data_IF_508198177747
#
_entry.id   IF_508198177747
#
_cell.length_a   1.000
_cell.length_b   1.000
_cell.length_c   1.000
_cell.angle_alpha   90.00
_cell.angle_beta   90.00
_cell.angle_gamma   90.00
#
_symmetry.space_group_name_H-M   'P 1'
#
loop_
_entity.id
_entity.type
_entity.pdbx_description
1 polymer ?
#
# COMPACT_ATOMS: atom_id res chain seq x y z
N UNK A 1 7.05 -13.00 -14.09
CA UNK A 1 6.75 -13.49 -15.25
C UNK A 1 7.71 -12.67 -16.45
N UNK A 2 7.57 -11.54 -16.61
CA UNK A 2 8.31 -11.12 -17.54
C UNK A 2 10.13 -10.95 -17.70
N UNK A 3 10.40 -10.82 -16.23
CA UNK A 3 12.03 -11.63 -16.09
C UNK A 3 12.77 -12.68 -16.06
N UNK A 4 11.27 -13.36 -16.15
CA UNK A 4 11.55 -15.24 -16.40
C UNK A 4 11.43 -15.13 -18.35
N UNK A 5 10.66 -14.57 -18.85
CA UNK A 5 10.98 -14.88 -20.00
C UNK A 5 11.85 -13.80 -20.78
N UNK A 6 12.61 -12.77 -20.37
CA UNK A 6 13.71 -12.05 -20.64
C UNK A 6 15.02 -13.22 -20.41
N UNK A 7 14.74 -13.27 -18.88
CA UNK A 7 15.68 -15.07 -18.64
C UNK A 7 16.14 -16.09 -20.08
N UNK A 8 14.71 -16.28 -20.23
CA UNK A 8 14.51 -17.43 -20.98
C UNK A 8 15.31 -17.16 -22.82
N UNK A 9 14.62 -15.76 -22.87
CA UNK A 9 15.48 -15.11 -23.88
C UNK A 9 16.65 -15.45 -24.45
N UNK A 10 17.18 -14.34 -23.17
CA UNK A 10 18.98 -14.53 -23.17
C UNK A 10 19.68 -16.08 -22.98
N UNK A 11 19.00 -16.37 -22.23
CA UNK A 11 19.56 -18.30 -22.62
C UNK A 11 19.22 -18.46 -23.93
N UNK A 12 18.37 -18.85 -24.26
CA UNK A 12 17.94 -19.34 -25.69
C UNK A 12 18.92 -18.93 -26.70
N UNK A 13 19.15 -17.41 -26.83
CA UNK A 13 19.52 -16.60 -28.17
C UNK A 13 20.83 -15.72 -27.94
N UNK A 14 21.30 -15.49 -26.51
CA UNK A 14 22.83 -14.96 -25.84
C UNK A 14 22.73 -13.12 -25.98
N UNK A 15 21.13 -12.62 -26.48
CA UNK A 15 20.61 -11.40 -26.14
C UNK A 15 20.03 -10.64 -25.45
N UNK A 16 20.47 -9.54 -24.97
CA UNK A 16 19.55 -8.93 -23.45
C UNK A 16 18.49 -8.02 -24.25
N UNK A 17 17.54 -8.41 -23.52
CA UNK A 17 16.50 -7.57 -23.98
C UNK A 17 16.07 -6.32 -22.99
N UNK A 18 17.00 -5.72 -21.98
CA UNK A 18 16.77 -5.17 -20.62
C UNK A 18 17.05 -3.72 -21.38
N UNK A 19 17.93 -3.65 -22.13
CA UNK A 19 17.62 -2.02 -23.27
C UNK A 19 16.96 -2.14 -23.53
N UNK A 20 15.89 -2.86 -24.12
CA UNK A 20 15.08 -2.22 -25.54
C UNK A 20 13.34 -2.56 -24.65
N UNK A 21 13.00 -0.62 -24.45
CA UNK A 21 11.74 -0.25 -24.00
C UNK A 21 10.60 -1.25 -24.42
N UNK A 22 11.27 -1.27 -25.84
CA UNK A 22 9.75 -1.41 -26.92
C UNK A 22 9.63 -2.56 -26.64
N UNK A 23 10.42 -3.74 -26.96
CA UNK A 23 10.27 -5.41 -26.92
C UNK A 23 10.04 -5.39 -25.31
N UNK A 24 10.35 -5.02 -24.19
CA UNK A 24 9.77 -4.85 -22.78
C UNK A 24 8.20 -5.06 -22.66
N UNK A 25 8.15 -3.54 -23.22
CA UNK A 25 6.38 -3.40 -23.32
C UNK A 25 5.77 -4.75 -24.41
N UNK A 26 6.21 -4.65 -25.32
CA UNK A 26 5.10 -5.90 -26.24
C UNK A 26 5.39 -7.15 -25.01
N UNK A 27 6.41 -8.15 -24.40
CA UNK A 27 6.28 -8.74 -23.79
C UNK A 27 5.59 -8.65 -22.28
N UNK A 28 5.95 -7.24 -21.80
CA UNK A 28 4.92 -7.10 -20.44
C UNK A 28 3.16 -7.24 -21.15
N UNK A 29 2.62 -6.51 -22.20
CA UNK A 29 1.07 -6.92 -22.84
C UNK A 29 0.83 -8.14 -23.04
N UNK A 30 2.10 -9.33 -23.96
CA UNK A 30 1.90 -10.55 -24.13
C UNK A 30 1.63 -11.62 -22.52
N UNK A 31 2.45 -11.24 -22.10
CA UNK A 31 2.73 -11.70 -20.70
C UNK A 31 1.26 -11.62 -19.63
N UNK A 32 0.52 -10.14 -19.66
CA UNK A 32 -0.53 -10.48 -19.03
C UNK A 32 -1.68 -10.97 -19.39
N UNK A 33 -1.61 -11.24 -21.09
CA UNK A 33 -2.70 -11.81 -21.66
C UNK A 33 -2.75 -13.14 -21.14
N UNK A 34 -1.34 -13.84 -21.23
CA UNK A 34 -1.07 -14.70 -20.81
C UNK A 34 -1.06 -15.14 -19.14
N UNK A 35 -1.06 -14.07 -18.08
CA UNK A 35 -1.76 -14.21 -16.94
C UNK A 35 -2.82 -14.38 -16.70
N UNK A 36 -3.53 -13.42 -17.60
CA UNK A 36 -5.43 -13.66 -17.77
C UNK A 36 -5.79 -15.03 -18.37
N UNK A 37 -5.23 -15.60 -19.09
CA UNK A 37 -5.71 -17.36 -19.47
C UNK A 37 -4.87 -18.06 -18.56
N UNK A 38 -4.16 -17.85 -17.45
CA UNK A 38 -3.33 -18.94 -16.61
C UNK A 38 -4.60 -19.32 -15.65
N UNK A 39 -5.33 -18.08 -15.44
CA UNK A 39 -6.78 -17.90 -14.21
C UNK A 39 -7.80 -19.19 -14.49
N UNK A 40 -7.67 -19.38 -15.96
CA UNK A 40 -8.79 -20.75 -16.75
C UNK A 40 -8.17 -21.78 -16.89
N UNK A 41 -6.36 -21.87 -17.89
CA UNK A 41 -6.39 -22.84 -18.13
C UNK A 41 -5.05 -23.27 -17.35
N UNK A 42 -4.49 -24.30 -17.72
CA UNK A 42 -3.20 -25.26 -17.22
C UNK A 42 -2.24 -24.73 -17.52
N UNK A 43 -1.92 -24.09 -18.63
CA UNK A 43 -0.95 -23.58 -19.93
C UNK A 43 -1.41 -22.79 -20.93
N UNK A 44 -0.53 -21.91 -21.35
CA UNK A 44 -0.78 -21.00 -22.18
C UNK A 44 0.64 -20.65 -22.81
N UNK A 45 0.58 -20.30 -24.66
CA UNK A 45 1.59 -20.10 -25.10
C UNK A 45 2.33 -17.71 -24.88
N UNK A 46 3.49 -17.96 -24.79
CA UNK A 46 3.77 -16.79 -25.06
C UNK A 46 4.62 -16.37 -26.55
N UNK A 47 3.98 -15.98 -27.77
CA UNK A 47 4.29 -15.93 -28.61
C UNK A 47 4.68 -14.26 -28.90
N UNK A 48 5.99 -13.74 -29.58
CA UNK A 48 6.08 -12.72 -29.97
C UNK A 48 6.85 -12.55 -31.60
N UNK A 49 6.39 -12.10 -32.57
CA UNK A 49 7.08 -12.20 -33.81
C UNK A 49 7.98 -11.03 -33.72
N UNK A 50 8.95 -11.06 -34.49
CA UNK A 50 10.19 -9.60 -33.86
C UNK A 50 11.01 -9.01 -32.66
N UNK A 51 10.82 -10.20 -31.69
CA UNK A 51 10.95 -9.28 -30.36
C UNK A 51 11.86 -8.69 -30.51
N UNK A 52 12.87 -9.07 -30.95
CA UNK A 52 14.99 -7.98 -30.58
C UNK A 52 15.45 -8.48 -31.70
N UNK A 53 15.78 -7.44 -32.66
CA UNK A 53 16.94 -7.77 -33.77
C UNK A 53 16.39 -8.88 -34.75
N UNK A 54 15.12 -8.80 -34.97
CA UNK A 54 14.48 -9.61 -36.01
C UNK A 54 14.45 -11.11 -35.32
N UNK A 55 14.39 -11.37 -34.08
CA UNK A 55 14.57 -12.70 -33.69
C UNK A 55 13.25 -12.93 -32.97
N UNK A 56 11.97 -14.11 -33.27
CA UNK A 56 11.25 -14.27 -32.92
C UNK A 56 10.86 -14.73 -31.67
N UNK A 57 10.31 -14.76 -30.53
CA UNK A 57 9.94 -15.29 -29.38
C UNK A 57 8.90 -16.34 -29.11
N UNK A 58 9.00 -17.41 -28.73
CA UNK A 58 7.99 -18.42 -28.57
C UNK A 58 8.61 -19.38 -27.30
N UNK A 59 7.46 -18.98 -26.44
CA UNK A 59 7.81 -20.36 -25.14
C UNK A 59 6.16 -20.33 -24.46
N UNK A 60 5.99 -21.91 -24.04
CA UNK A 60 4.92 -22.41 -23.23
C UNK A 60 5.30 -21.96 -21.68
N UNK A 61 4.36 -21.56 -20.72
CA UNK A 61 4.05 -21.58 -19.50
C UNK A 61 2.91 -22.19 -18.61
N UNK A 62 3.03 -22.87 -18.01
CA UNK A 62 2.36 -24.11 -16.90
C UNK A 62 1.66 -22.66 -15.58
N UNK A 63 0.58 -22.85 -15.16
CA UNK A 63 0.07 -21.94 -14.44
C UNK A 63 0.66 -22.65 -12.94
N UNK A 64 1.52 -23.81 -12.53
CA UNK A 64 2.06 -24.44 -11.86
C UNK A 64 3.56 -23.41 -12.02
N UNK A 65 4.23 -22.93 -13.02
CA UNK A 65 5.22 -22.05 -13.14
C UNK A 65 5.20 -20.81 -12.83
N UNK A 66 3.96 -20.41 -13.38
CA UNK A 66 3.46 -18.73 -12.89
C UNK A 66 3.10 -18.68 -11.56
N UNK A 67 2.60 -19.94 -10.81
CA UNK A 67 2.57 -19.52 -9.35
C UNK A 67 4.12 -19.84 -8.51
N UNK A 68 4.74 -20.57 -9.23
CA UNK A 68 6.31 -20.92 -8.60
C UNK A 68 6.75 -19.58 -8.45
N UNK A 69 6.82 -19.00 -9.59
CA UNK A 69 7.20 -17.56 -10.08
C UNK A 69 6.97 -16.29 -9.09
N UNK A 70 5.47 -16.26 -9.04
CA UNK A 70 5.32 -15.51 -7.61
C UNK A 70 4.27 -15.60 -6.50
N UNK A 71 5.09 -16.61 -5.91
CA UNK A 71 5.09 -17.30 -4.92
C UNK A 71 5.14 -16.49 -3.28
N UNK A 72 6.49 -16.08 -3.24
CA UNK A 72 6.65 -14.51 -2.29
C UNK A 72 5.83 -13.03 -2.14
N UNK A 73 4.98 -12.80 -3.15
CA UNK A 73 4.40 -12.04 -3.39
C UNK A 73 2.69 -12.56 -2.65
N UNK A 74 2.38 -13.85 -3.09
CA UNK A 74 1.30 -14.58 -2.28
C UNK A 74 1.69 -14.35 -0.96
N UNK A 75 2.61 -15.02 -0.34
CA UNK A 75 3.10 -14.86 0.83
C UNK A 75 3.13 -13.28 1.90
N UNK A 76 3.41 -12.49 1.04
CA UNK A 76 3.45 -10.97 1.60
C UNK A 76 1.36 -10.73 1.23
N UNK A 77 0.92 -10.50 0.43
CA UNK A 77 -0.72 -10.80 0.63
C UNK A 77 -1.56 -11.35 2.16
N UNK A 78 -0.81 -12.51 2.23
CA UNK A 78 -0.98 -12.98 3.61
C UNK A 78 -0.63 -12.69 4.58
N UNK A 79 0.67 -11.79 4.83
CA UNK A 79 1.18 -11.04 5.82
C UNK A 79 0.32 -10.15 6.00
N UNK A 80 -0.32 -9.48 5.11
CA UNK A 80 -0.93 -8.29 5.25
C UNK A 80 -2.62 -8.79 5.63
N UNK A 81 -2.91 -10.06 5.50
CA UNK A 81 -4.45 -10.14 5.88
C UNK A 81 -4.19 -10.42 7.49
N UNK A 82 -3.21 -11.30 7.79
CA UNK A 82 -2.90 -11.47 9.32
C UNK A 82 -2.73 -9.98 9.77
N UNK A 83 -1.64 -9.06 9.52
CA UNK A 83 -1.72 -7.98 10.29
C UNK A 83 -2.75 -7.14 10.23
N UNK A 84 -4.03 -7.00 9.21
CA UNK A 84 -4.89 -6.57 9.37
C UNK A 84 -5.95 -7.06 10.47
N UNK A 85 -6.09 -8.29 10.23
CA UNK A 85 -7.20 -9.08 11.66
C UNK A 85 -6.26 -8.90 13.07
N UNK A 86 -4.81 -8.25 13.01
CA UNK A 86 -4.32 -8.20 14.31
C UNK A 86 -5.05 -6.61 14.28
N UNK A 87 -4.67 -5.71 13.51
CA UNK A 87 -5.37 -4.29 13.79
C UNK A 87 -6.26 -3.90 14.69
N UNK A 88 -7.13 -5.19 13.64
CA UNK A 88 -8.45 -4.82 14.06
C UNK A 88 -8.90 -5.60 15.65
N UNK A 89 -7.96 -6.67 16.36
CA UNK A 89 -8.14 -7.39 16.98
C UNK A 89 -9.13 -8.30 17.05
N UNK A 90 -9.03 -9.16 15.78
CA UNK A 90 -10.09 -10.37 15.28
C UNK A 90 -9.56 -11.60 15.24
N UNK A 91 -10.04 -12.66 15.40
CA UNK A 91 -9.51 -14.07 14.83
C UNK A 91 -10.10 -14.39 13.77
N UNK A 92 -9.05 -15.21 12.70
CA UNK A 92 -9.93 -15.27 11.66
C UNK A 92 -11.32 -16.35 11.76
N UNK A 93 -11.72 -16.89 12.83
CA UNK A 93 -13.08 -17.17 12.88
C UNK A 93 -14.16 -16.31 12.76
N UNK A 94 -13.75 -14.83 13.05
CA UNK A 94 -14.98 -13.83 13.51
C UNK A 94 -15.21 -13.29 12.06
N UNK A 95 -14.40 -13.83 11.05
CA UNK A 95 -14.46 -13.23 9.66
C UNK A 95 -15.70 -13.96 9.49
N UNK A 96 -16.86 -13.81 8.72
CA UNK A 96 -18.46 -14.07 8.75
C UNK A 96 -18.17 -14.52 6.62
N UNK A 97 -17.68 -13.31 6.13
CA UNK A 97 -17.55 -13.93 4.65
C UNK A 97 -16.55 -12.95 4.22
N UNK A 98 -16.48 -13.70 2.86
CA UNK A 98 -14.95 -13.10 2.33
C UNK A 98 -15.33 -13.02 0.70
N UNK A 99 -15.37 -11.30 0.60
CA UNK A 99 -16.08 -10.92 -0.69
C UNK A 99 -14.36 -10.48 -1.47
N UNK A 100 -14.47 -10.98 -2.63
CA UNK A 100 -13.20 -10.84 -3.88
C UNK A 100 -13.21 -9.93 -4.55
N UNK A 101 -12.47 -8.58 -4.42
CA UNK A 101 -12.35 -7.39 -5.12
C UNK A 101 -11.03 -7.72 -6.36
N UNK A 102 -11.18 -6.67 -7.23
CA UNK A 102 -9.94 -6.50 -8.42
C UNK A 102 -9.78 -7.89 -8.84
N UNK A 103 -9.79 -7.62 -10.34
CA UNK A 103 -9.08 -8.88 -11.30
C UNK A 103 -8.32 -9.47 -10.77
N UNK A 104 -6.74 -9.18 -10.05
CA UNK A 104 -6.04 -10.19 -9.74
C UNK A 104 -6.27 -11.23 -8.63
N UNK A 105 -7.83 -11.12 -8.06
CA UNK A 105 -8.57 -12.29 -7.17
C UNK A 105 -8.36 -13.55 -8.47
N UNK A 106 -8.82 -12.88 -9.40
CA UNK A 106 -9.31 -14.36 -10.27
C UNK A 106 -7.96 -15.36 -10.32
N UNK A 107 -7.13 -15.21 -9.97
CA UNK A 107 -5.83 -15.81 -10.08
C UNK A 107 -6.36 -17.31 -9.09
N UNK A 108 -6.85 -18.59 -9.40
CA UNK A 108 -7.01 -20.20 -8.53
C UNK A 108 -5.88 -20.00 -7.05
N UNK A 109 -4.53 -19.98 -7.38
CA UNK A 109 -3.47 -19.85 -6.31
C UNK A 109 -3.85 -19.19 -5.06
N UNK A 110 -4.31 -17.84 -5.54
CA UNK A 110 -4.80 -16.45 -4.64
C UNK A 110 -5.53 -16.67 -3.80
N UNK A 111 -6.79 -17.79 -4.68
CA UNK A 111 -8.66 -18.04 -3.71
C UNK A 111 -8.16 -19.03 -2.93
N UNK A 112 -7.01 -20.41 -3.49
CA UNK A 112 -7.38 -21.33 -2.83
C UNK A 112 -6.42 -20.43 -0.86
N UNK A 113 -5.50 -19.99 -1.36
CA UNK A 113 -4.50 -19.74 -0.13
C UNK A 113 -5.81 -19.11 0.53
N UNK A 114 -6.50 -18.10 0.13
CA UNK A 114 -7.66 -17.56 0.73
C UNK A 114 -8.44 -17.98 2.02
N UNK A 115 -8.95 -19.51 1.14
CA UNK A 115 -10.20 -20.39 1.27
C UNK A 115 -9.35 -21.79 2.52
N UNK A 116 -7.83 -21.58 2.58
CA UNK A 116 -6.69 -22.08 3.34
C UNK A 116 -7.08 -21.55 4.73
N UNK A 117 -6.50 -19.85 4.30
CA UNK A 117 -6.27 -18.79 5.53
C UNK A 117 -7.52 -19.45 6.46
N UNK A 118 -9.12 -18.95 5.75
CA UNK A 118 -10.22 -19.13 6.47
C UNK A 118 -11.02 -20.61 6.43
N UNK A 119 -10.24 -21.52 7.05
CA UNK A 119 -10.52 -23.15 7.51
C UNK A 119 -11.27 -23.33 6.33
N UNK A 120 -11.29 -22.98 4.91
CA UNK A 120 -12.24 -23.55 3.94
C UNK A 120 -13.55 -23.07 3.65
N UNK A 121 -13.36 -21.92 3.91
CA UNK A 121 -14.86 -20.81 4.43
C UNK A 121 -14.89 -20.30 2.43
N UNK A 122 -16.37 -20.84 2.00
CA UNK A 122 -16.63 -20.42 0.90
C UNK A 122 -16.43 -18.56 1.03
N UNK A 123 -15.57 -18.46 -0.58
CA UNK A 123 -15.56 -16.94 -1.20
C UNK A 123 -16.60 -16.88 -1.58
N UNK A 124 -17.40 -15.31 -1.85
CA UNK A 124 -18.23 -14.85 -2.41
C UNK A 124 -17.76 -14.79 -3.32
N UNK A 125 -18.36 -15.31 -4.49
CA UNK A 125 -18.16 -15.46 -5.94
C UNK A 125 -19.16 -14.21 -7.12
N UNK A 126 -20.35 -14.41 -6.22
CA UNK A 126 -21.54 -13.50 -6.69
C UNK A 126 -21.64 -12.23 -7.74
N UNK A 127 -20.64 -11.47 -7.14
CA UNK A 127 -20.34 -10.12 -6.80
C UNK A 127 -18.99 -10.05 -8.52
N UNK A 128 -19.01 -9.49 -9.24
CA UNK A 128 -18.40 -9.01 -10.34
C UNK A 128 -17.29 -8.43 -9.43
N UNK A 129 -15.58 -9.31 -9.26
CA UNK A 129 -14.67 -8.36 -8.65
C UNK A 129 -14.55 -7.48 -9.12
N UNK A 130 -14.30 -6.95 -10.24
CA UNK A 130 -13.75 -5.24 -10.37
C UNK A 130 -15.15 -4.15 -10.23
N UNK A 131 -16.48 -4.76 -9.63
CA UNK A 131 -17.41 -3.83 -9.81
C UNK A 131 -17.54 -3.69 -7.56
N UNK A 132 -17.02 -4.80 -7.81
CA UNK A 132 -17.92 -5.94 -5.90
C UNK A 132 -17.55 -4.31 -4.61
N UNK A 133 -16.77 -2.82 -4.87
CA UNK A 133 -17.13 -1.73 -4.20
C UNK A 133 -18.24 -0.55 -4.23
N UNK A 134 -18.92 -1.18 -5.24
CA UNK A 134 -20.42 -0.07 -5.16
C UNK A 134 -21.14 -0.37 -4.74
N UNK A 135 -21.46 -1.67 -4.03
CA UNK A 135 -22.61 -1.91 -3.33
C UNK A 135 -22.58 -1.51 -1.47
N UNK A 136 -21.10 -1.32 -1.10
CA UNK A 136 -20.89 -0.82 0.14
C UNK A 136 -20.69 0.39 0.37
N UNK A 137 -21.10 0.90 2.14
CA UNK A 137 -21.06 2.20 2.68
C UNK A 137 -20.25 1.72 3.15
N UNK A 138 -18.72 2.50 2.68
CA UNK A 138 -17.88 2.19 3.39
C UNK A 138 -17.15 3.03 4.67
N UNK A 139 -17.02 2.86 6.11
CA UNK A 139 -16.30 3.81 6.87
C UNK A 139 -14.90 3.23 7.18
N UNK A 140 -14.30 4.50 6.94
CA UNK A 140 -13.27 4.70 6.41
C UNK A 140 -12.38 5.30 7.34
N UNK A 141 -10.85 4.92 7.64
CA UNK A 141 -9.80 4.71 8.67
C UNK A 141 -8.57 5.79 8.41
N UNK A 142 -8.03 5.84 9.00
CA UNK A 142 -6.41 6.57 8.53
C UNK A 142 -5.30 5.12 8.54
N UNK A 143 -4.64 5.43 7.20
CA UNK A 143 -3.84 4.21 6.82
C UNK A 143 -2.40 3.88 7.79
N UNK A 144 -1.76 5.03 8.41
CA UNK A 144 -0.93 5.57 9.08
C UNK A 144 -0.88 6.44 10.62
N UNK A 145 -0.15 6.56 11.46
CA UNK A 145 -0.39 7.56 12.54
C UNK A 145 -0.04 8.91 12.36
N UNK A 146 -0.74 10.10 12.32
CA UNK A 146 -0.53 11.55 12.09
C UNK A 146 -0.49 12.38 13.21
N UNK A 147 1.42 13.09 12.98
CA UNK A 147 1.85 13.82 14.12
C UNK A 147 2.78 14.94 13.71
N UNK A 148 3.16 15.48 14.68
CA UNK A 148 4.01 16.56 14.65
C UNK A 148 5.45 16.12 15.11
N UNK A 149 6.57 16.37 14.90
CA UNK A 149 7.84 16.76 15.36
C UNK A 149 7.92 17.63 16.71
N UNK A 150 8.29 16.95 18.06
CA UNK A 150 8.24 17.93 18.95
C UNK A 150 9.52 17.22 20.06
N UNK A 151 10.06 18.30 20.70
CA UNK A 151 11.17 18.30 21.33
C UNK A 151 12.45 18.39 20.91
N UNK A 152 13.79 18.52 21.55
CA UNK A 152 14.83 18.61 21.26
C UNK A 152 15.25 17.56 20.47
N UNK A 153 15.34 16.66 20.63
CA UNK A 153 15.44 15.04 20.36
C UNK A 153 14.96 14.34 18.55
N UNK A 154 13.43 14.99 18.39
CA UNK A 154 12.82 14.68 16.91
C UNK A 154 12.10 13.89 16.84
N UNK A 155 11.58 14.04 18.13
CA UNK A 155 10.32 12.50 18.56
C UNK A 155 8.95 12.89 17.83
N UNK A 156 8.65 11.77 17.62
CA UNK A 156 7.21 11.93 16.63
C UNK A 156 6.14 12.23 17.58
N UNK A 157 4.80 13.28 17.94
CA UNK A 157 3.88 13.03 19.00
C UNK A 157 3.00 12.42 18.09
N UNK A 158 2.37 11.60 18.15
CA UNK A 158 0.79 11.08 17.57
C UNK A 158 -0.09 11.95 17.88
N UNK A 159 -1.21 12.31 17.34
CA UNK A 159 -2.21 13.39 17.20
C UNK A 159 -3.36 12.29 16.85
N UNK A 160 -3.59 11.63 15.58
CA UNK A 160 -4.57 11.17 15.31
C UNK A 160 -3.85 9.27 14.94
N UNK A 161 -3.77 8.92 15.88
CA UNK A 161 -3.27 7.23 15.64
C UNK A 161 -3.91 6.49 14.30
N UNK A 162 -2.93 5.78 13.48
CA UNK A 162 -3.84 4.92 12.63
C UNK A 162 -4.81 4.09 13.04
N UNK A 163 -5.90 3.37 11.96
CA UNK A 163 -6.84 3.00 12.36
C UNK A 163 -8.24 3.51 12.84
N UNK A 164 -7.50 5.30 13.21
CA UNK A 164 -8.60 5.81 13.46
C UNK A 164 -9.90 6.57 12.36
N UNK A 165 -11.15 5.91 12.83
CA UNK A 165 -12.21 6.36 11.95
C UNK A 165 -12.16 7.87 11.27
N UNK A 166 -12.65 8.10 10.19
CA UNK A 166 -12.65 9.44 9.38
C UNK A 166 -13.93 9.84 9.33
N UNK A 167 -14.86 10.93 9.07
CA UNK A 167 -13.96 12.25 9.80
C UNK A 167 -13.39 11.80 10.82
N UNK A 168 -12.53 13.06 11.41
CA UNK A 168 -12.08 13.16 12.73
C UNK A 168 -11.06 14.61 12.98
N UNK A 169 -11.63 15.01 14.52
CA UNK A 169 -11.21 15.93 14.87
C UNK A 169 -10.32 15.73 16.12
N UNK A 170 -8.76 16.16 16.06
CA UNK A 170 -7.78 16.22 17.43
C UNK A 170 -7.26 17.59 17.23
N UNK A 171 -7.17 17.84 18.56
CA UNK A 171 -6.80 18.90 18.93
C UNK A 171 -5.54 18.64 20.50
N UNK A 172 -4.32 19.07 20.34
CA UNK A 172 -3.33 18.96 21.27
C UNK A 172 -2.75 20.05 21.36
N UNK A 173 -2.58 20.69 22.67
CA UNK A 173 -1.22 21.90 23.40
C UNK A 173 0.07 21.44 23.04
N UNK A 174 0.57 22.04 22.31
CA UNK A 174 1.96 22.55 22.08
C UNK A 174 2.67 23.31 22.29
N UNK A 175 3.59 23.25 22.84
CA UNK A 175 4.45 24.19 23.44
C UNK A 175 6.02 24.70 23.63
N UNK A 176 6.64 26.04 23.04
CA UNK A 176 7.49 26.34 22.99
C UNK A 176 9.19 25.43 23.60
N UNK A 177 10.14 24.96 22.68
CA UNK A 177 11.05 24.37 23.29
C UNK A 177 12.33 25.85 23.91
N UNK A 178 12.77 26.76 23.34
CA UNK A 178 13.63 27.79 24.02
C UNK A 178 13.21 28.67 24.72
N UNK A 179 13.18 29.62 25.37
CA UNK A 179 13.06 30.25 26.06
C UNK A 179 12.57 31.83 25.07
N UNK A 180 11.93 32.57 25.17
CA UNK A 180 11.40 33.74 24.42
C UNK A 180 11.68 33.37 22.83
N UNK A 181 11.17 32.03 22.39
CA UNK A 181 10.65 31.86 21.37
C UNK A 181 9.87 32.89 20.40
N UNK A 182 10.30 33.08 19.72
CA UNK A 182 9.15 34.46 18.47
C UNK A 182 8.52 33.66 17.34
N UNK A 183 8.72 32.38 17.07
CA UNK A 183 8.34 31.16 16.16
C UNK A 183 8.78 29.84 16.40
N UNK A 184 7.53 29.21 15.77
CA UNK A 184 7.32 28.10 15.85
C UNK A 184 7.13 27.06 14.82
N UNK A 185 8.16 26.17 14.11
CA UNK A 185 8.05 25.44 12.90
C UNK A 185 7.38 24.35 13.54
N UNK A 186 6.20 23.90 12.79
CA UNK A 186 5.21 22.88 13.22
C UNK A 186 5.93 21.87 11.71
N UNK A 187 6.58 20.67 11.92
CA UNK A 187 6.91 19.59 10.61
C UNK A 187 5.84 18.49 11.07
N UNK A 188 4.92 18.11 10.24
CA UNK A 188 3.75 17.22 10.16
C UNK A 188 4.13 16.07 9.38
N UNK A 189 4.30 14.92 10.16
CA UNK A 189 4.73 13.29 9.64
C UNK A 189 3.47 12.37 9.61
N UNK A 190 3.51 11.98 9.20
CA UNK A 190 2.57 9.88 8.40
C UNK A 190 3.64 9.37 8.81
N UNK A 191 3.47 8.21 9.86
CA UNK A 191 4.16 6.93 10.00
C UNK A 191 4.18 6.25 11.22
N UNK A 192 4.92 5.36 11.52
CA UNK A 192 4.90 4.72 12.62
C UNK A 192 6.04 4.32 13.85
N UNK A 193 7.02 5.64 12.88
CA UNK A 193 8.61 5.66 14.04
C UNK A 193 8.36 6.14 15.16
N UNK A 194 8.71 6.31 16.02
CA UNK A 194 9.24 7.15 17.45
C UNK A 194 9.53 8.30 17.26
N UNK A 195 10.58 8.46 15.85
CA UNK A 195 11.23 9.22 15.57
C UNK A 195 10.71 9.92 14.08
N UNK A 196 10.90 11.29 14.40
CA UNK A 196 9.86 11.82 13.20
C UNK A 196 10.73 11.76 11.89
N UNK A 197 11.77 12.04 12.17
CA UNK A 197 12.65 12.23 10.45
C UNK A 197 12.39 10.51 9.70
N UNK A 198 12.16 9.75 10.74
CA UNK A 198 12.30 8.11 9.83
C UNK A 198 10.80 8.52 9.51
N UNK A 199 9.74 9.00 9.61
CA UNK A 199 8.61 8.66 9.01
C UNK A 199 8.45 10.01 7.70
N UNK A 200 7.34 9.84 7.10
CA UNK A 200 6.87 10.03 5.90
C UNK A 200 6.45 12.08 6.61
N UNK A 201 7.37 12.79 5.87
CA UNK A 201 6.67 14.61 6.15
C UNK A 201 5.88 14.53 5.12
N UNK A 202 5.28 15.21 5.53
CA UNK A 202 3.78 15.71 4.42
C UNK A 202 3.45 17.31 4.38
N UNK A 203 4.56 18.22 5.14
CA UNK A 203 4.31 19.34 5.43
C UNK A 203 5.11 19.92 6.34
N UNK A 204 5.66 21.42 6.15
CA UNK A 204 6.29 22.10 7.35
C UNK A 204 5.36 23.75 7.19
N UNK A 205 5.18 24.70 8.48
CA UNK A 205 4.81 25.35 8.64
C UNK A 205 4.99 26.54 9.75
N UNK A 206 5.31 27.87 9.63
CA UNK A 206 6.17 28.18 10.68
C UNK A 206 5.16 29.32 11.28
N UNK A 207 4.44 28.92 12.37
CA UNK A 207 3.68 30.23 13.25
C UNK A 207 4.77 30.93 14.07
N UNK A 208 4.20 32.84 13.34
CA UNK A 208 5.47 33.69 13.84
C UNK A 208 4.67 34.36 14.72
N UNK A 209 4.77 34.90 15.76
CA UNK A 209 3.89 36.24 16.69
C UNK A 209 3.68 35.66 18.46
N UNK A 210 4.86 34.56 18.62
CA UNK A 210 4.31 33.76 19.94
C UNK A 210 4.92 34.88 20.93
N UNK A 211 4.43 35.58 21.38
CA UNK A 211 4.42 36.35 23.07
C UNK A 211 5.79 35.67 24.23
N UNK A 212 7.31 36.69 23.70
CA UNK A 212 8.12 36.36 24.55
C UNK A 212 7.68 35.64 26.05
N UNK A 213 7.79 34.30 26.35
CA UNK A 213 7.83 33.85 27.80
C UNK A 213 9.04 32.52 27.76
N UNK A 214 8.81 32.09 29.14
CA UNK A 214 9.66 30.81 29.22
C UNK A 214 9.37 29.69 28.37
N UNK A 215 10.20 29.13 28.52
CA UNK A 215 10.11 27.71 27.57
C UNK A 215 8.79 26.70 28.06
N UNK A 216 7.83 26.31 27.43
CA UNK A 216 7.06 25.29 28.04
C UNK A 216 5.62 26.08 28.65
N UNK A 217 5.84 27.23 28.90
CA UNK A 217 4.47 28.87 28.62
C UNK A 217 3.84 28.88 27.90
N UNK A 218 4.10 28.71 26.79
CA UNK A 218 3.27 29.31 25.55
C UNK A 218 2.38 27.97 25.38
N UNK A 219 0.93 28.03 25.21
CA UNK A 219 0.25 26.89 24.67
C UNK A 219 -0.58 27.36 23.47
N UNK A 220 0.26 26.48 22.63
CA UNK A 220 -0.61 26.94 21.34
C UNK A 220 -1.29 25.20 20.56
N UNK A 221 -2.37 25.77 20.33
CA UNK A 221 -3.75 24.27 19.99
C UNK A 221 -3.36 24.02 18.65
N UNK A 222 -3.03 22.72 18.42
CA UNK A 222 -2.62 22.58 17.02
C UNK A 222 -3.73 21.40 16.85
N UNK A 223 -4.78 21.36 15.74
CA UNK A 223 -5.70 21.03 15.40
C UNK A 223 -5.26 20.35 14.09
N UNK A 224 -5.81 19.07 14.06
CA UNK A 224 -5.81 18.00 13.10
C UNK A 224 -7.03 17.55 13.25
N UNK A 225 -7.68 18.05 11.33
CA UNK A 225 -8.84 17.98 10.98
C UNK A 225 -8.99 16.74 9.98
N UNK A 226 -9.33 15.39 9.75
CA UNK A 226 -9.51 15.05 8.45
C UNK A 226 -10.95 14.74 7.95
N UNK A 227 -11.15 15.51 6.86
CA UNK A 227 -12.94 15.24 6.51
C UNK A 227 -12.78 13.72 5.92
N UNK A 228 -13.98 13.65 5.41
CA UNK A 228 -15.04 12.45 4.43
C UNK A 228 -14.27 12.19 3.63
N UNK A 229 -13.47 12.66 2.84
CA UNK A 229 -12.65 12.43 1.62
C UNK A 229 -11.32 11.84 1.39
N UNK A 230 -10.97 11.92 3.12
CA UNK A 230 -9.70 11.80 3.73
C UNK A 230 -8.59 13.18 3.53
N UNK A 231 -9.10 14.31 3.72
CA UNK A 231 -8.15 15.39 3.10
C UNK A 231 -8.07 16.10 4.88
N UNK A 232 -6.25 15.71 4.62
CA UNK A 232 -5.95 16.33 6.54
C UNK A 232 -5.77 17.80 6.08
N UNK A 233 -6.25 18.76 7.21
CA UNK A 233 -6.38 19.91 7.36
C UNK A 233 -5.51 19.81 8.48
N UNK A 234 -4.55 21.28 9.18
CA UNK A 234 -3.93 21.02 9.93
C UNK A 234 -4.14 23.01 10.22
N UNK A 235 -4.24 22.80 11.80
CA UNK A 235 -4.53 24.65 11.82
C UNK A 235 -4.07 24.56 13.62
N UNK A 236 -3.16 25.87 13.70
CA UNK A 236 -2.47 26.20 14.97
C UNK A 236 -2.87 27.65 15.06
N UNK A 237 -3.30 27.98 16.67
CA UNK A 237 -3.63 29.03 17.10
C UNK A 237 -2.81 29.29 18.08
#
# INVERSE_FOLDING_TARGET
MVNYCVKQFKRKHNLDLSGNSRALSRLRNTCEKAKRRLSFMTETDIEIDCLHQGIDFYTSITRGKFEQLNMDFFNKCVELVEKCLEDANMGKSSVHDVVLAGGSSRIPKVQQILQDLFQGMELCKGINPDEALQDFTLLDVTPFSLGVETGFEGNMTVLIPKNTTIPVMKNQYLTTTCDNQVAARFRIYEGESAIAVDNNLLGEFLRHGIPPAPKGVPQLNTCFHIDCNGLLSVFVE
#
